data_IF_889388408725
#
_entry.id   IF_889388408725
#
_cell.length_a   1.000
_cell.length_b   1.000
_cell.length_c   1.000
_cell.angle_alpha   90.00
_cell.angle_beta   90.00
_cell.angle_gamma   90.00
#
_symmetry.space_group_name_H-M   'P 1'
#
loop_
_entity.id
_entity.type
_entity.pdbx_description
1 polymer ?
#
# COMPACT_ATOMS: atom_id res chain seq x y z
N UNK A 1 -9.03 16.39 -24.34
CA UNK A 1 -10.04 17.31 -23.27
C UNK A 1 -10.76 16.07 -22.94
N UNK A 2 -11.10 16.36 -21.29
CA UNK A 2 -12.12 15.68 -20.91
C UNK A 2 -11.93 14.25 -20.59
N UNK A 3 -10.49 13.62 -20.32
CA UNK A 3 -10.40 12.62 -20.09
C UNK A 3 -11.56 12.37 -18.49
N UNK A 4 -12.16 11.11 -18.61
CA UNK A 4 -12.19 10.42 -17.25
C UNK A 4 -11.61 9.86 -16.40
N UNK A 5 -11.74 10.49 -14.84
CA UNK A 5 -10.85 10.55 -13.84
C UNK A 5 -10.76 8.85 -13.82
N UNK A 6 -8.92 8.93 -13.60
CA UNK A 6 -8.63 7.41 -13.55
C UNK A 6 -9.01 6.89 -11.79
N UNK A 7 -9.41 5.51 -11.68
CA UNK A 7 -9.40 5.30 -10.28
C UNK A 7 -8.64 3.91 -10.17
N UNK A 8 -8.16 3.74 -9.28
CA UNK A 8 -7.27 2.36 -9.09
C UNK A 8 -7.38 2.04 -7.95
N UNK A 9 -7.43 0.47 -7.31
CA UNK A 9 -7.39 0.53 -6.09
C UNK A 9 -5.56 -0.28 -5.95
N UNK A 10 -5.51 0.12 -4.97
CA UNK A 10 -3.66 0.16 -4.23
C UNK A 10 -3.49 -0.98 -3.09
N UNK A 11 -2.91 -1.66 -3.45
CA UNK A 11 -1.98 -2.88 -2.51
C UNK A 11 -1.07 -2.46 -1.97
N UNK A 12 -1.07 -2.67 -0.42
CA UNK A 12 0.25 -2.99 0.17
C UNK A 12 1.45 -2.45 -0.28
N UNK A 13 1.96 -1.28 0.12
CA UNK A 13 4.00 -1.73 -1.13
C UNK A 13 4.10 -0.02 -0.54
N UNK A 14 4.88 0.26 -1.47
CA UNK A 14 6.07 1.46 -1.59
C UNK A 14 4.97 2.21 -3.15
N UNK A 15 5.11 3.54 -2.01
CA UNK A 15 4.46 4.82 -3.12
C UNK A 15 5.46 5.84 -3.28
N UNK A 16 6.01 6.62 -4.26
CA UNK A 16 6.69 7.77 -4.74
C UNK A 16 6.14 8.87 -5.05
N UNK A 17 6.01 10.02 -4.29
CA UNK A 17 5.44 10.88 -4.52
C UNK A 17 6.18 11.94 -4.93
N UNK A 18 6.47 12.74 -6.17
CA UNK A 18 7.23 13.31 -6.85
C UNK A 18 6.22 14.97 -6.59
N UNK A 19 6.92 15.65 -6.08
CA UNK A 19 6.40 17.28 -5.84
C UNK A 19 7.66 18.28 -6.58
N UNK A 20 7.71 18.61 -7.88
CA UNK A 20 8.92 19.56 -8.06
C UNK A 20 10.23 18.86 -7.85
N UNK A 21 11.31 18.77 -7.65
CA UNK A 21 12.28 18.58 -7.35
C UNK A 21 12.41 17.70 -6.15
N UNK A 22 11.14 17.33 -5.02
CA UNK A 22 11.52 16.64 -4.13
C UNK A 22 10.54 15.23 -4.47
N UNK A 23 11.36 14.24 -3.98
CA UNK A 23 10.77 12.78 -3.79
C UNK A 23 10.31 11.82 -2.73
N UNK A 24 9.36 11.80 -2.26
CA UNK A 24 8.74 10.99 -0.96
C UNK A 24 8.59 10.24 -1.44
N UNK A 25 9.03 8.98 -0.55
CA UNK A 25 8.47 7.72 -0.24
C UNK A 25 7.72 7.06 0.58
N UNK A 26 6.65 6.79 0.79
CA UNK A 26 5.55 5.90 1.35
C UNK A 26 5.25 4.23 1.35
N UNK A 27 5.44 4.03 2.46
CA UNK A 27 4.56 2.82 3.00
C UNK A 27 3.37 2.85 2.88
N UNK A 28 2.47 2.21 1.91
CA UNK A 28 0.44 2.51 2.18
C UNK A 28 -0.09 0.84 2.09
N UNK A 29 -0.82 0.71 2.85
CA UNK A 29 -1.80 -0.41 3.53
C UNK A 29 -2.81 -0.71 2.76
N UNK A 30 -2.93 -0.14 2.13
CA UNK A 30 -4.28 -0.08 1.27
C UNK A 30 -4.57 1.24 0.72
N UNK A 31 -5.59 1.20 -0.20
CA UNK A 31 -6.81 2.43 0.00
C UNK A 31 -6.52 2.71 -2.04
N UNK A 32 -6.93 4.15 -2.35
CA UNK A 32 -7.33 4.13 -3.68
C UNK A 32 -6.42 5.21 -4.40
N UNK A 33 -6.08 5.36 -5.90
CA UNK A 33 -5.20 6.45 -6.77
C UNK A 33 -5.75 7.03 -7.75
N UNK A 34 -6.24 7.81 -7.54
CA UNK A 34 -7.51 8.68 -8.86
C UNK A 34 -6.19 9.94 -9.62
N UNK A 35 -6.22 9.15 -11.04
CA UNK A 35 -5.68 10.64 -11.46
C UNK A 35 -6.52 10.84 -12.59
N UNK A 36 -6.62 12.47 -12.80
CA UNK A 36 -7.11 13.25 -13.22
C UNK A 36 -6.66 14.40 -14.16
N UNK A 37 -7.14 14.97 -14.67
CA UNK A 37 -6.98 16.25 -15.95
C UNK A 37 -6.03 16.96 -14.63
N UNK A 38 -6.70 17.38 -13.41
CA UNK A 38 -6.40 18.08 -12.70
C UNK A 38 -4.94 17.62 -11.76
N UNK A 39 -4.70 16.51 -11.95
CA UNK A 39 -3.46 15.97 -10.78
C UNK A 39 -4.12 14.59 -10.36
N UNK A 40 -3.19 14.06 -9.66
CA UNK A 40 -3.07 12.94 -9.40
C UNK A 40 -3.38 13.07 -7.86
N UNK A 41 -4.18 12.07 -7.01
CA UNK A 41 -4.25 12.28 -5.72
C UNK A 41 -4.60 11.01 -5.12
N UNK A 42 -3.80 10.55 -3.63
CA UNK A 42 -3.67 9.07 -3.42
C UNK A 42 -4.48 9.09 -1.72
N UNK A 43 -5.50 8.13 -2.09
CA UNK A 43 -6.11 8.50 -0.44
C UNK A 43 -5.50 6.79 0.07
N UNK A 44 -4.71 6.67 1.05
CA UNK A 44 -4.75 5.44 1.58
C UNK A 44 -5.16 5.13 3.08
N UNK A 45 -5.42 3.41 3.23
CA UNK A 45 -5.83 3.48 4.55
C UNK A 45 -5.07 3.70 5.42
N UNK A 46 -3.73 3.67 5.20
CA UNK A 46 -2.49 4.34 6.51
C UNK A 46 -1.64 4.59 5.29
N UNK A 47 -0.59 5.34 5.56
CA UNK A 47 0.25 5.45 4.89
C UNK A 47 1.36 6.00 5.93
N UNK A 48 2.80 5.93 6.04
CA UNK A 48 4.05 5.62 6.76
C UNK A 48 4.97 6.54 5.70
N UNK A 49 5.62 7.96 5.83
CA UNK A 49 7.32 7.95 5.19
C UNK A 49 7.73 7.02 5.30
N UNK A 50 8.80 6.68 4.24
CA UNK A 50 9.69 5.24 4.07
C UNK A 50 10.56 5.92 5.42
N UNK A 51 10.95 6.99 6.12
CA UNK A 51 12.30 7.35 6.84
C UNK A 51 11.64 7.19 8.24
N UNK A 52 10.45 7.62 8.41
CA UNK A 52 9.69 6.73 9.56
C UNK A 52 9.25 5.03 9.52
N UNK A 53 9.42 4.39 8.96
CA UNK A 53 9.39 3.26 8.97
C UNK A 53 9.96 1.95 9.50
N UNK A 54 9.55 1.49 10.47
CA UNK A 54 10.68 0.45 10.83
C UNK A 54 10.32 -0.79 10.26
N UNK A 55 11.02 -1.99 11.32
CA UNK A 55 11.08 -3.25 10.72
C UNK A 55 10.16 -3.65 12.09
N UNK A 56 9.63 -3.56 12.99
CA UNK A 56 8.78 -3.64 13.74
C UNK A 56 7.60 -3.26 13.27
N UNK A 57 7.27 -1.60 12.95
CA UNK A 57 5.98 -1.64 12.18
C UNK A 57 5.60 -2.92 11.19
N UNK A 58 6.23 -3.09 10.28
CA UNK A 58 5.94 -4.35 9.13
C UNK A 58 5.92 -5.37 9.70
N UNK A 59 6.43 -5.91 10.39
CA UNK A 59 6.52 -7.14 11.36
C UNK A 59 5.51 -7.28 11.87
N UNK A 60 4.97 -6.07 12.76
CA UNK A 60 3.02 -5.94 12.86
C UNK A 60 2.25 -6.40 12.28
N UNK A 61 2.57 -5.69 10.63
CA UNK A 61 1.09 -5.71 9.68
C UNK A 61 1.47 -6.87 9.21
N UNK A 62 2.71 -7.87 9.64
CA UNK A 62 2.72 -9.31 8.35
C UNK A 62 1.96 -9.84 9.95
N UNK A 63 2.46 -9.77 10.75
CA UNK A 63 1.81 -10.98 11.89
C UNK A 63 0.38 -10.77 12.04
N UNK A 64 -0.11 -9.31 11.90
CA UNK A 64 -1.46 -9.49 11.87
C UNK A 64 -2.17 -10.20 10.61
N UNK A 65 -1.68 -9.83 9.19
CA UNK A 65 -2.32 -10.14 7.93
C UNK A 65 -2.03 -11.99 8.05
N UNK A 66 -1.13 -12.40 8.88
CA UNK A 66 -0.94 -13.81 9.04
C UNK A 66 -2.14 -14.27 9.99
N UNK A 67 -2.58 -13.50 10.94
CA UNK A 67 -3.51 -13.87 11.67
C UNK A 67 -4.95 -14.04 11.03
N UNK A 68 -5.16 -12.92 9.95
CA UNK A 68 -6.11 -12.87 9.78
C UNK A 68 -6.13 -13.84 8.52
N UNK A 69 -5.52 -14.67 7.77
CA UNK A 69 -5.61 -15.45 7.03
C UNK A 69 -6.18 -16.88 7.20
N UNK A 70 -5.93 -16.80 8.56
CA UNK A 70 -6.25 -18.23 9.67
C UNK A 70 -7.63 -17.95 9.73
N UNK A 71 -8.25 -16.62 9.88
CA UNK A 71 -9.34 -16.58 10.38
C UNK A 71 -10.43 -16.51 9.37
N UNK A 72 -9.77 -16.47 7.90
CA UNK A 72 -10.90 -15.99 6.66
C UNK A 72 -11.20 -17.11 5.74
N UNK A 73 -12.58 -17.21 5.29
CA UNK A 73 -13.00 -17.90 4.93
C UNK A 73 -12.21 -18.16 3.74
N UNK A 74 -13.08 -19.61 3.10
CA UNK A 74 -12.60 -19.44 1.82
C UNK A 74 -12.78 -18.45 0.53
N UNK A 75 -13.42 -17.71 0.59
CA UNK A 75 -13.79 -16.79 -0.69
C UNK A 75 -12.84 -15.40 0.05
N UNK A 76 -12.04 -15.32 1.07
CA UNK A 76 -11.28 -14.27 1.36
C UNK A 76 -9.93 -14.67 1.19
N UNK A 77 -9.29 -15.88 1.13
CA UNK A 77 -8.37 -16.47 1.40
C UNK A 77 -7.17 -15.88 0.42
N UNK A 78 -7.55 -16.05 -1.31
CA UNK A 78 -6.99 -15.61 -1.97
C UNK A 78 -6.46 -13.70 -1.72
N UNK A 79 -7.48 -13.06 -1.43
CA UNK A 79 -6.88 -11.81 -0.86
C UNK A 79 -6.07 -11.42 0.21
N UNK A 80 -6.24 -12.41 0.88
CA UNK A 80 -5.78 -11.83 2.08
C UNK A 80 -4.61 -13.10 2.07
N UNK A 81 -4.23 -13.87 1.45
CA UNK A 81 -2.54 -14.27 1.00
C UNK A 81 -1.87 -13.02 0.29
N UNK A 82 -2.53 -12.59 -0.83
CA UNK A 82 -1.99 -12.13 -1.62
C UNK A 82 -1.80 -10.67 -0.64
N UNK A 83 -2.32 -9.93 0.14
CA UNK A 83 -1.96 -9.24 0.97
C UNK A 83 -0.72 -9.41 1.47
N UNK A 84 -1.00 -10.54 2.22
CA UNK A 84 0.21 -10.83 3.17
C UNK A 84 1.84 -11.02 2.33
N UNK A 85 1.26 -11.42 0.99
CA UNK A 85 2.62 -11.66 0.16
C UNK A 85 3.21 -10.25 -0.18
N UNK A 86 2.49 -9.14 -0.02
CA UNK A 86 2.49 -8.14 -0.56
C UNK A 86 3.68 -7.02 0.43
N UNK A 87 2.76 -7.59 1.56
CA UNK A 87 3.88 -7.10 3.16
C UNK A 87 5.26 -7.73 3.40
N UNK A 88 5.23 -9.00 2.78
CA UNK A 88 6.53 -9.95 3.32
C UNK A 88 7.69 -9.19 1.87
N UNK A 89 6.75 -8.63 1.04
CA UNK A 89 7.59 -8.02 -0.34
C UNK A 89 8.57 -6.42 0.08
N UNK A 90 7.88 -5.43 1.22
CA UNK A 90 7.58 -4.34 1.48
C UNK A 90 9.42 -4.95 2.37
N UNK A 91 8.64 -5.55 2.72
CA UNK A 91 9.95 -6.18 4.34
C UNK A 91 11.00 -6.68 3.53
N UNK A 92 11.23 -7.02 2.66
CA UNK A 92 12.62 -7.87 1.81
C UNK A 92 13.02 -6.63 1.13
N UNK A 93 12.10 -5.45 0.53
CA UNK A 93 12.93 -4.22 0.00
C UNK A 93 13.34 -3.07 1.00
N UNK A 94 12.83 -3.35 2.23
CA UNK A 94 13.58 -2.80 3.18
C UNK A 94 14.67 -2.95 4.31
N UNK A 95 15.27 -4.18 3.63
CA UNK A 95 16.08 -4.67 4.30
C UNK A 95 18.40 -4.00 3.61
#
# INVERSE_FOLDING_TARGET
PGHAPFLTTLRPGLVTVTNGSDTTEYFVTGGFAEVSNEGAAVLAEEAVERSGLTREFIDGKIAAAEAALETVGDDGRQAAGQRLNDLKTVAEQLV
#
